data_IF_122502484656
#
_entry.id   IF_122502484656
#
_cell.length_a   1.000
_cell.length_b   1.000
_cell.length_c   1.000
_cell.angle_alpha   90.00
_cell.angle_beta   90.00
_cell.angle_gamma   90.00
#
_symmetry.space_group_name_H-M   'P 1'
#
loop_
_entity.id
_entity.type
_entity.pdbx_description
1 polymer ?
#
# COMPACT_ATOMS: atom_id res chain seq x y z
N UNK A 1 -2.65 36.85 -21.84
CA UNK A 1 -2.99 35.89 -21.65
C UNK A 1 -2.86 35.36 -20.46
N UNK A 2 -3.02 34.32 -19.39
CA UNK A 2 -2.67 33.84 -18.58
C UNK A 2 -1.50 32.77 -18.59
N UNK A 3 -0.52 32.54 -17.91
CA UNK A 3 0.86 31.47 -18.81
C UNK A 3 0.29 30.11 -18.98
N UNK A 4 -0.77 29.99 -18.27
CA UNK A 4 -1.55 29.06 -18.57
C UNK A 4 -2.33 28.68 -20.25
N UNK A 5 -2.93 29.73 -20.35
CA UNK A 5 -3.37 29.77 -21.80
C UNK A 5 -2.32 29.53 -22.55
N UNK A 6 -1.32 30.37 -22.62
CA UNK A 6 -0.29 29.77 -23.30
C UNK A 6 0.18 28.82 -24.13
N UNK A 7 0.99 27.67 -22.98
CA UNK A 7 1.07 26.53 -22.79
C UNK A 7 -0.25 25.80 -23.58
N UNK A 8 -1.17 26.05 -23.28
CA UNK A 8 -2.37 24.94 -23.89
C UNK A 8 -2.25 25.23 -25.54
N UNK A 9 -2.33 26.38 -25.78
CA UNK A 9 -2.26 26.66 -27.22
C UNK A 9 -0.78 26.27 -27.72
N UNK A 10 0.18 26.26 -27.34
CA UNK A 10 1.51 25.98 -27.78
C UNK A 10 0.98 24.26 -27.90
N UNK A 11 0.71 23.38 -26.83
CA UNK A 11 0.64 22.14 -26.88
C UNK A 11 -0.09 21.53 -27.92
N UNK A 12 -1.48 22.35 -28.49
CA UNK A 12 -2.73 22.10 -29.43
C UNK A 12 -1.55 22.55 -30.34
N UNK A 13 -0.97 23.16 -31.03
CA UNK A 13 0.03 23.27 -31.68
C UNK A 13 0.37 21.63 -32.61
N UNK A 14 1.25 21.60 -30.99
CA UNK A 14 2.27 20.48 -31.05
C UNK A 14 1.30 19.45 -31.36
N UNK A 15 0.03 19.13 -31.20
CA UNK A 15 -0.64 17.93 -31.32
C UNK A 15 -1.30 17.78 -32.72
N UNK A 16 -1.89 19.02 -33.06
CA UNK A 16 -2.14 18.92 -34.53
C UNK A 16 -1.32 18.37 -35.68
N UNK A 17 0.18 17.79 -35.30
CA UNK A 17 1.13 17.81 -35.87
C UNK A 17 2.06 15.93 -35.71
N UNK A 18 1.48 16.35 -34.14
CA UNK A 18 1.19 14.37 -33.78
C UNK A 18 0.22 13.48 -34.41
N UNK A 19 0.32 12.11 -34.70
CA UNK A 19 -0.83 11.52 -35.14
C UNK A 19 -1.14 10.61 -33.95
N UNK A 20 -2.86 10.26 -33.97
CA UNK A 20 -3.12 9.89 -33.09
C UNK A 20 -3.19 8.23 -33.04
N UNK A 21 -2.47 7.71 -32.45
CA UNK A 21 -1.59 6.36 -32.13
C UNK A 21 -2.69 5.33 -32.62
N UNK A 22 -3.22 4.67 -33.60
CA UNK A 22 -4.04 3.98 -34.10
C UNK A 22 -3.98 2.14 -33.91
N UNK A 23 -2.84 2.00 -33.52
CA UNK A 23 -2.35 0.75 -32.79
C UNK A 23 -1.48 0.55 -31.78
N UNK A 24 -2.32 -0.92 -30.78
CA UNK A 24 -1.35 -0.64 -29.86
C UNK A 24 -0.67 -2.17 -30.06
N UNK A 25 -0.08 -2.04 -28.86
CA UNK A 25 0.81 -3.50 -28.84
C UNK A 25 0.21 -5.18 -28.88
N UNK A 26 -1.23 -4.83 -28.43
CA UNK A 26 -2.33 -5.35 -28.11
C UNK A 26 -3.18 -4.87 -29.12
N UNK A 27 -3.26 -5.50 -30.56
CA UNK A 27 -3.91 -4.54 -32.04
C UNK A 27 -5.30 -4.63 -32.00
N UNK A 28 -6.26 -4.84 -31.04
CA UNK A 28 -7.55 -5.13 -30.97
C UNK A 28 -8.12 -4.02 -29.97
N UNK A 29 -7.57 -3.68 -29.17
CA UNK A 29 -7.76 -2.51 -28.60
C UNK A 29 -8.27 -1.30 -28.48
N UNK A 30 -9.02 -0.42 -28.64
CA UNK A 30 -9.25 0.92 -29.25
C UNK A 30 -8.35 1.60 -27.98
N UNK A 31 -7.74 2.32 -28.74
CA UNK A 31 -6.88 3.41 -28.40
C UNK A 31 -7.47 4.41 -27.56
N UNK A 32 -7.12 5.00 -26.50
CA UNK A 32 -7.62 6.08 -25.74
C UNK A 32 -7.43 7.24 -26.39
N UNK A 33 -8.68 8.19 -26.36
CA UNK A 33 -8.21 9.33 -27.78
C UNK A 33 -7.15 10.15 -27.37
N UNK A 34 -6.50 10.48 -25.94
CA UNK A 34 -5.86 11.18 -25.68
C UNK A 34 -4.46 10.93 -26.02
N UNK A 35 -4.77 10.05 -26.61
CA UNK A 35 -2.77 8.87 -27.01
C UNK A 35 -2.66 9.00 -28.17
N UNK A 36 -1.02 9.67 -28.66
CA UNK A 36 -0.48 10.42 -29.59
C UNK A 36 0.44 9.88 -29.97
N UNK A 37 1.07 9.65 -31.27
CA UNK A 37 2.50 9.01 -31.61
C UNK A 37 3.51 10.20 -31.69
N UNK A 38 4.17 10.07 -31.24
CA UNK A 38 5.37 10.81 -31.75
C UNK A 38 5.59 11.58 -32.85
N UNK A 39 6.09 13.37 -33.15
CA UNK A 39 6.01 13.80 -34.61
C UNK A 39 7.13 13.00 -35.48
N UNK A 40 6.73 12.47 -36.55
CA UNK A 40 7.42 11.64 -37.70
C UNK A 40 8.70 13.02 -38.26
N UNK A 41 8.80 14.16 -37.87
CA UNK A 41 9.52 15.43 -38.36
C UNK A 41 9.96 16.13 -37.12
N UNK A 42 10.34 15.27 -36.27
CA UNK A 42 11.27 16.36 -35.02
C UNK A 42 10.71 18.16 -35.58
N UNK A 43 12.40 17.85 -36.28
CA UNK A 43 13.20 19.18 -37.31
C UNK A 43 12.17 20.18 -37.45
N UNK A 44 11.29 19.38 -38.63
CA UNK A 44 10.35 20.60 -39.13
C UNK A 44 8.83 20.83 -38.41
N UNK A 45 8.46 20.42 -37.36
CA UNK A 45 7.60 21.10 -36.39
C UNK A 45 8.63 21.46 -35.50
N UNK A 46 9.80 21.55 -35.35
CA UNK A 46 10.30 22.97 -34.30
C UNK A 46 10.54 23.75 -34.95
N UNK A 47 10.80 23.75 -36.35
CA UNK A 47 10.48 24.95 -37.31
C UNK A 47 9.33 25.59 -37.39
N UNK A 48 8.29 24.79 -37.34
CA UNK A 48 6.67 25.58 -37.35
C UNK A 48 6.40 26.14 -35.99
N UNK A 49 7.02 25.10 -35.00
CA UNK A 49 6.40 25.89 -33.16
C UNK A 49 7.49 27.22 -33.08
N UNK A 50 8.66 27.82 -33.84
CA UNK A 50 9.04 28.64 -33.76
C UNK A 50 8.62 30.02 -34.57
N UNK A 51 8.14 29.80 -35.72
CA UNK A 51 7.24 30.35 -36.72
C UNK A 51 6.16 31.40 -35.66
N UNK A 52 5.49 30.63 -34.62
CA UNK A 52 4.20 30.89 -34.00
C UNK A 52 4.89 31.34 -32.20
N UNK A 53 5.54 30.76 -32.14
CA UNK A 53 5.88 30.98 -30.26
C UNK A 53 7.38 30.93 -30.15
N UNK A 54 8.21 31.71 -29.02
CA UNK A 54 9.43 31.93 -28.98
C UNK A 54 9.89 31.21 -28.40
N UNK A 55 11.61 30.44 -28.78
CA UNK A 55 11.76 29.52 -27.79
C UNK A 55 11.54 29.47 -26.54
N UNK A 56 11.74 30.93 -25.87
CA UNK A 56 12.03 31.01 -24.70
C UNK A 56 10.39 30.51 -24.17
N UNK A 57 9.41 30.66 -24.49
CA UNK A 57 8.11 30.19 -24.28
C UNK A 57 7.88 28.58 -24.62
N UNK A 58 8.73 28.16 -25.25
CA UNK A 58 8.75 26.61 -25.67
C UNK A 58 9.71 26.23 -24.92
N UNK A 59 10.72 26.35 -24.03
CA UNK A 59 11.57 26.14 -23.54
C UNK A 59 10.41 26.02 -21.81
N UNK A 60 9.87 26.99 -21.26
CA UNK A 60 9.27 27.43 -20.56
C UNK A 60 7.83 26.45 -20.35
N UNK A 61 8.07 26.00 -21.28
CA UNK A 61 6.66 24.72 -21.59
C UNK A 61 7.44 23.12 -21.56
N UNK A 62 8.55 23.05 -21.46
CA UNK A 62 8.93 21.83 -21.59
C UNK A 62 9.66 21.29 -22.68
N UNK A 63 9.24 21.63 -24.31
CA UNK A 63 9.29 21.34 -25.46
C UNK A 63 10.41 21.13 -26.01
N UNK A 64 11.28 22.32 -25.84
CA UNK A 64 12.51 22.35 -26.18
C UNK A 64 13.50 22.66 -25.45
N UNK A 65 14.80 22.20 -25.96
CA UNK A 65 15.99 21.98 -24.85
C UNK A 65 16.99 23.60 -24.89
N UNK A 66 17.11 24.48 -24.11
CA UNK A 66 17.97 25.57 -24.39
C UNK A 66 19.39 25.46 -24.49
N UNK A 67 19.45 24.11 -24.11
CA UNK A 67 21.33 23.39 -24.32
C UNK A 67 21.75 23.72 -25.58
N UNK A 68 20.98 22.97 -26.80
CA UNK A 68 20.63 22.80 -27.97
C UNK A 68 21.14 24.24 -28.92
N UNK A 69 21.83 24.23 -29.57
CA UNK A 69 22.18 25.86 -29.88
C UNK A 69 20.78 26.18 -30.82
N UNK A 70 20.32 25.07 -31.76
CA UNK A 70 19.41 25.12 -32.62
C UNK A 70 17.68 25.13 -31.98
N UNK A 71 18.03 25.17 -30.52
CA UNK A 71 16.30 24.80 -29.85
C UNK A 71 15.80 23.58 -30.40
N UNK A 72 16.59 22.42 -30.63
CA UNK A 72 15.53 20.98 -30.93
C UNK A 72 14.48 20.63 -29.75
N UNK A 73 13.83 19.65 -30.23
CA UNK A 73 12.49 19.50 -29.27
C UNK A 73 13.43 18.22 -28.36
N UNK A 74 12.21 18.49 -26.99
CA UNK A 74 13.62 17.81 -26.48
C UNK A 74 13.19 16.24 -26.11
N UNK A 75 14.32 14.98 -26.16
CA UNK A 75 14.14 13.47 -26.55
C UNK A 75 12.74 13.15 -26.03
N UNK A 76 12.44 13.29 -24.93
CA UNK A 76 10.68 12.72 -24.42
C UNK A 76 9.65 12.94 -25.23
N UNK A 77 9.87 13.60 -26.75
CA UNK A 77 8.96 14.13 -27.74
C UNK A 77 9.58 13.37 -28.96
N UNK A 78 10.55 13.04 -28.97
CA UNK A 78 11.55 12.92 -29.94
C UNK A 78 11.86 11.15 -30.45
N UNK A 79 12.38 10.68 -29.45
CA UNK A 79 12.15 9.52 -28.86
C UNK A 79 11.98 8.36 -27.89
N UNK A 80 10.21 9.14 -28.27
CA UNK A 80 9.33 8.55 -27.46
C UNK A 80 7.86 7.12 -28.57
N UNK A 81 7.95 6.22 -27.87
CA UNK A 81 6.40 5.69 -28.74
C UNK A 81 5.28 6.03 -28.27
N UNK A 82 4.60 7.11 -27.26
CA UNK A 82 3.83 7.41 -26.90
C UNK A 82 3.89 8.41 -25.95
N UNK A 83 2.77 9.82 -26.78
CA UNK A 83 1.98 10.76 -25.88
C UNK A 83 1.23 10.80 -25.55
N UNK A 84 0.67 11.04 -24.22
CA UNK A 84 -0.46 10.71 -23.48
C UNK A 84 -0.92 12.21 -22.79
N UNK A 85 -2.09 12.97 -23.34
CA UNK A 85 -2.48 14.04 -23.40
C UNK A 85 -3.27 14.62 -21.86
N UNK A 86 -2.93 15.02 -21.15
CA UNK A 86 -3.58 15.37 -19.78
C UNK A 86 -4.08 17.02 -19.98
N UNK A 87 -5.80 16.48 -20.05
CA UNK A 87 -6.66 17.99 -20.09
C UNK A 87 -7.25 18.31 -18.91
N UNK A 88 -7.38 19.62 -19.08
CA UNK A 88 -8.14 20.46 -17.68
C UNK A 88 -9.55 19.96 -17.67
N UNK A 89 -10.05 19.55 -16.40
CA UNK A 89 -11.45 19.41 -16.28
C UNK A 89 -12.51 20.58 -16.77
N UNK A 90 -12.10 21.89 -16.84
CA UNK A 90 -13.34 22.14 -16.96
C UNK A 90 -13.42 22.96 -18.36
N UNK A 91 -11.94 22.93 -19.01
CA UNK A 91 -11.98 23.42 -20.07
C UNK A 91 -11.89 22.43 -21.62
N UNK A 92 -10.73 21.47 -21.00
CA UNK A 92 -10.85 20.00 -22.26
C UNK A 92 -9.41 20.92 -23.35
N UNK A 93 -8.88 21.63 -22.36
CA UNK A 93 -7.85 22.01 -22.82
C UNK A 93 -6.62 21.27 -22.10
N UNK A 94 -5.58 20.55 -23.41
CA UNK A 94 -4.15 19.99 -22.96
C UNK A 94 -3.22 20.92 -21.68
N UNK A 95 -3.07 21.05 -20.68
CA UNK A 95 -2.52 21.65 -19.68
C UNK A 95 -1.04 21.08 -19.82
N UNK A 96 -0.65 19.49 -19.69
CA UNK A 96 0.37 18.75 -19.81
C UNK A 96 0.26 17.45 -20.68
N UNK A 97 1.75 17.16 -21.25
CA UNK A 97 1.96 15.74 -21.83
C UNK A 97 2.39 14.65 -21.17
N UNK A 98 2.13 13.55 -21.02
CA UNK A 98 2.99 12.28 -19.97
C UNK A 98 3.47 11.18 -20.90
N UNK A 99 5.11 11.39 -21.46
CA UNK A 99 6.03 10.83 -22.30
C UNK A 99 6.31 9.47 -21.47
N UNK A 100 7.41 8.62 -21.99
CA UNK A 100 8.00 7.82 -21.43
C UNK A 100 9.04 8.46 -20.36
N UNK A 101 9.66 9.39 -20.59
CA UNK A 101 9.94 10.31 -19.41
C UNK A 101 9.61 10.90 -18.38
N UNK A 102 8.10 11.08 -17.97
CA UNK A 102 7.37 11.64 -17.16
C UNK A 102 6.70 12.76 -18.12
N UNK A 103 6.36 13.58 -17.33
CA UNK A 103 5.73 15.47 -17.46
C UNK A 103 6.78 15.60 -18.04
N UNK A 104 6.26 16.67 -18.89
CA UNK A 104 6.95 17.40 -19.88
C UNK A 104 7.60 18.85 -18.95
N UNK A 105 6.73 19.02 -17.97
CA UNK A 105 7.06 20.58 -16.95
C UNK A 105 8.01 19.90 -16.14
N UNK A 106 8.98 20.55 -15.90
CA UNK A 106 10.27 20.64 -15.12
C UNK A 106 9.69 19.90 -13.88
N UNK A 107 10.12 18.95 -13.30
CA UNK A 107 9.97 18.53 -11.64
C UNK A 107 8.42 17.94 -11.35
N UNK A 108 7.56 18.59 -12.39
CA UNK A 108 5.98 17.45 -12.26
C UNK A 108 6.14 16.25 -12.23
N UNK A 109 5.50 15.70 -11.17
CA UNK A 109 5.30 14.15 -11.30
C UNK A 109 3.83 13.64 -11.63
N UNK A 110 4.36 12.52 -12.59
CA UNK A 110 3.61 12.28 -13.41
C UNK A 110 2.15 11.56 -12.60
N UNK A 111 2.19 11.51 -11.22
CA UNK A 111 1.30 10.60 -10.37
C UNK A 111 0.31 11.73 -9.67
N UNK A 112 0.90 12.86 -9.66
CA UNK A 112 0.42 13.84 -9.44
C UNK A 112 -0.39 14.41 -10.34
N UNK A 113 0.48 15.19 -11.42
CA UNK A 113 -0.57 15.41 -12.50
C UNK A 113 -1.60 15.07 -13.02
N UNK A 114 -1.44 13.71 -13.23
CA UNK A 114 -2.40 12.74 -13.97
C UNK A 114 -3.87 12.56 -12.91
N UNK A 115 -3.61 13.57 -11.48
CA UNK A 115 -4.95 13.51 -10.81
C UNK A 115 -5.67 14.78 -11.13
N UNK A 116 -4.89 15.74 -11.66
CA UNK A 116 -5.76 16.94 -12.41
C UNK A 116 -6.53 16.40 -13.97
N UNK A 117 -6.17 15.47 -14.42
CA UNK A 117 -6.14 15.35 -15.87
C UNK A 117 -7.88 15.05 -15.68
N UNK A 118 -8.63 15.37 -16.93
CA UNK A 118 -10.09 14.73 -16.91
C UNK A 118 -10.80 13.92 -16.88
N UNK A 119 -9.68 13.40 -17.92
CA UNK A 119 -10.29 11.45 -18.24
C UNK A 119 -10.18 10.73 -17.07
N UNK A 120 -8.87 11.07 -16.63
CA UNK A 120 -8.65 10.28 -15.14
C UNK A 120 -9.48 10.54 -14.20
N UNK A 121 -9.35 11.65 -13.74
CA UNK A 121 -10.78 12.04 -12.68
C UNK A 121 -11.84 11.28 -13.12
N UNK A 122 -12.80 11.14 -14.36
CA UNK A 122 -13.69 10.40 -14.42
C UNK A 122 -13.48 8.78 -14.36
N UNK A 123 -12.41 8.30 -15.01
CA UNK A 123 -11.87 6.54 -14.32
C UNK A 123 -11.72 6.59 -13.16
N UNK A 124 -11.63 7.26 -12.32
CA UNK A 124 -11.14 7.01 -10.69
C UNK A 124 -12.29 7.31 -10.56
N UNK A 125 -13.68 8.04 -10.69
CA UNK A 125 -15.03 7.90 -10.42
C UNK A 125 -15.55 6.70 -10.92
N UNK A 126 -15.01 6.07 -11.78
CA UNK A 126 -15.69 4.92 -12.34
C UNK A 126 -15.47 3.76 -11.80
N UNK A 127 -13.53 3.79 -11.28
CA UNK A 127 -13.01 2.41 -10.39
C UNK A 127 -13.40 2.72 -9.40
N UNK A 128 -12.81 2.18 -7.86
CA UNK A 128 -13.43 2.23 -6.32
C UNK A 128 -12.18 3.33 -6.19
N UNK A 129 -11.73 4.33 -6.75
CA UNK A 129 -10.84 5.25 -6.36
C UNK A 129 -9.00 4.64 -6.53
N UNK A 130 -8.57 3.64 -7.03
CA UNK A 130 -7.41 3.20 -8.06
C UNK A 130 -6.66 3.90 -8.84
N UNK A 131 -5.56 4.35 -8.27
CA UNK A 131 -4.66 4.86 -9.31
C UNK A 131 -3.55 4.27 -10.17
N UNK A 132 -3.79 3.13 -10.83
CA UNK A 132 -2.32 2.00 -11.55
C UNK A 132 -1.39 2.95 -12.13
N UNK A 133 -0.61 2.47 -11.61
CA UNK A 133 0.99 3.33 -11.63
C UNK A 133 1.75 2.20 -12.37
N UNK A 134 2.33 2.33 -14.08
CA UNK A 134 3.11 1.53 -14.74
C UNK A 134 4.38 1.57 -14.40
N UNK A 135 5.39 1.13 -14.85
CA UNK A 135 7.06 1.74 -15.97
C UNK A 135 7.30 1.99 -17.09
N UNK A 136 6.64 1.60 -17.53
CA UNK A 136 6.32 1.99 -19.36
C UNK A 136 5.32 2.28 -19.82
N UNK A 137 5.36 3.45 -20.66
CA UNK A 137 4.49 4.05 -21.59
C UNK A 137 3.33 3.09 -21.49
N UNK A 138 4.00 2.47 -22.62
CA UNK A 138 2.57 0.73 -23.46
C UNK A 138 2.02 0.88 -22.17
N UNK A 139 2.22 0.05 -20.98
CA UNK A 139 1.35 -0.58 -20.01
C UNK A 139 0.30 0.84 -19.45
N UNK A 140 0.67 1.79 -20.05
CA UNK A 140 -0.49 2.81 -19.33
C UNK A 140 -1.66 3.29 -20.13
N UNK A 141 -1.32 3.08 -21.65
CA UNK A 141 -1.96 3.06 -22.85
C UNK A 141 -2.95 1.70 -22.77
N UNK A 142 -2.23 0.53 -22.36
CA UNK A 142 -3.28 -0.39 -22.30
C UNK A 142 -3.93 -0.36 -21.22
N UNK A 143 -3.68 -0.13 -20.08
CA UNK A 143 -4.87 0.28 -19.06
C UNK A 143 -5.72 1.03 -19.43
N UNK A 144 -4.99 1.99 -19.94
CA UNK A 144 -6.02 3.35 -20.23
C UNK A 144 -7.03 2.95 -21.11
N UNK A 145 -6.84 2.24 -22.14
CA UNK A 145 -8.14 1.49 -23.19
C UNK A 145 -8.86 0.83 -22.63
N UNK A 146 -8.07 -0.23 -21.49
CA UNK A 146 -9.15 -0.54 -21.02
C UNK A 146 -10.01 -0.34 -19.69
N UNK A 147 -9.97 1.49 -19.83
CA UNK A 147 -10.95 2.38 -19.24
C UNK A 147 -10.34 2.24 -17.48
N UNK A 148 -9.07 1.57 -17.48
CA UNK A 148 -8.17 1.64 -15.85
C UNK A 148 -7.56 3.36 -15.68
N UNK A 149 -7.44 3.82 -14.45
CA UNK A 149 -6.94 5.20 -14.32
C UNK A 149 -5.13 4.96 -14.15
N UNK A 150 -4.55 4.89 -15.25
CA UNK A 150 -3.11 5.05 -15.67
C UNK A 150 -1.92 5.84 -15.34
N UNK A 151 -1.03 5.91 -15.00
CA UNK A 151 0.22 6.86 -15.05
C UNK A 151 1.44 5.92 -14.87
N UNK A 152 2.80 6.74 -14.60
CA UNK A 152 3.72 6.48 -14.82
C UNK A 152 4.65 6.31 -13.63
N UNK A 153 5.66 5.57 -13.18
CA UNK A 153 6.29 5.34 -11.35
C UNK A 153 7.40 6.63 -11.99
N UNK A 154 7.53 7.70 -13.19
CA UNK A 154 8.95 8.24 -12.72
C UNK A 154 8.64 9.35 -11.90
N UNK A 155 9.84 9.15 -11.31
CA UNK A 155 10.39 10.10 -9.76
C UNK A 155 9.84 9.76 -9.25
N UNK A 156 8.96 8.64 -8.53
CA UNK A 156 9.02 7.62 -7.70
C UNK A 156 9.66 7.17 -6.67
N UNK A 157 11.19 6.70 -7.49
CA UNK A 157 12.38 6.12 -7.11
C UNK A 157 13.79 7.38 -6.37
N UNK A 158 12.62 8.85 -6.53
CA UNK A 158 13.42 9.98 -5.69
C UNK A 158 12.43 11.02 -5.40
N UNK A 159 11.67 10.36 -5.18
CA UNK A 159 10.50 11.69 -5.10
C UNK A 159 10.66 13.05 -3.83
N UNK A 160 10.80 13.95 -4.32
CA UNK A 160 11.36 15.16 -4.27
C UNK A 160 10.27 15.41 -2.70
N UNK A 161 10.98 16.03 -1.41
CA UNK A 161 10.93 16.48 -0.26
C UNK A 161 10.11 17.45 -0.26
N UNK A 162 9.98 18.25 -0.98
CA UNK A 162 9.35 19.33 -1.55
C UNK A 162 7.34 18.63 -1.83
N UNK A 163 7.22 17.72 -2.33
CA UNK A 163 6.80 17.27 -3.15
C UNK A 163 5.51 16.35 -2.02
N UNK A 164 6.11 15.84 -1.04
CA UNK A 164 5.99 14.54 -0.16
C UNK A 164 4.57 14.92 0.29
N UNK A 165 4.44 16.34 0.85
CA UNK A 165 3.38 16.59 1.74
C UNK A 165 2.05 16.48 0.72
N UNK A 166 2.41 17.16 -0.79
CA UNK A 166 1.09 16.73 -1.68
C UNK A 166 0.81 15.56 -2.41
N UNK A 167 2.19 14.89 -2.46
CA UNK A 167 1.75 13.17 -2.47
C UNK A 167 1.14 12.84 -1.46
N UNK A 168 1.09 12.36 -0.16
CA UNK A 168 0.65 12.27 0.93
C UNK A 168 -1.04 12.33 1.33
N UNK A 169 -1.65 13.66 0.51
CA UNK A 169 -2.67 14.32 1.00
C UNK A 169 -3.39 13.81 -0.53
N UNK A 170 -2.79 13.96 -1.49
CA UNK A 170 -3.46 13.27 -2.68
C UNK A 170 -4.02 11.72 -3.46
N UNK A 171 -3.26 11.05 -2.06
CA UNK A 171 -3.08 9.49 -2.04
C UNK A 171 -3.57 9.10 -0.89
N UNK A 172 -4.45 9.94 0.35
CA UNK A 172 -4.59 9.61 1.74
C UNK A 172 -3.58 9.47 2.46
N UNK A 173 -2.14 8.96 2.59
CA UNK A 173 -1.35 8.73 3.57
C UNK A 173 -0.79 9.32 4.56
N UNK A 174 -1.11 8.90 5.72
CA UNK A 174 -0.82 9.91 6.85
C UNK A 174 0.70 9.90 6.57
N UNK A 175 1.06 10.75 7.03
CA UNK A 175 2.72 11.43 6.85
C UNK A 175 2.73 11.98 9.06
N UNK A 176 3.04 11.66 9.50
CA UNK A 176 3.25 12.35 10.89
C UNK A 176 4.28 13.45 10.07
N UNK A 177 2.86 14.77 10.13
CA UNK A 177 3.55 15.87 9.74
C UNK A 177 4.93 16.19 11.27
N UNK A 178 5.77 16.50 10.50
CA UNK A 178 6.69 16.84 11.75
C UNK A 178 6.14 17.95 12.34
N UNK A 179 6.13 17.90 13.82
CA UNK A 179 5.77 18.65 14.68
C UNK A 179 6.32 20.26 14.87
N UNK A 180 7.75 19.98 14.13
CA UNK A 180 8.89 20.97 13.93
C UNK A 180 8.41 22.20 12.85
N UNK A 181 7.46 21.77 12.18
CA UNK A 181 6.82 22.83 11.22
C UNK A 181 6.11 24.18 11.73
N UNK A 182 4.98 23.54 12.66
CA UNK A 182 4.18 24.21 12.97
C UNK A 182 4.67 25.18 14.31
N UNK A 183 5.66 24.86 15.08
CA UNK A 183 6.55 25.17 16.24
C UNK A 183 7.50 26.85 15.61
N UNK A 184 7.56 26.82 14.34
CA UNK A 184 8.31 28.02 13.66
C UNK A 184 7.23 28.79 13.21
N UNK A 185 6.96 28.76 13.07
CA UNK A 185 5.41 29.79 12.54
C UNK A 185 4.55 30.29 13.85
N UNK A 186 4.62 29.77 14.92
CA UNK A 186 3.91 29.39 16.20
C UNK A 186 4.80 30.52 17.24
N UNK A 187 6.33 29.66 16.83
CA UNK A 187 7.20 30.76 17.57
C UNK A 187 7.62 31.82 17.11
N UNK A 188 8.04 32.38 15.69
CA UNK A 188 7.82 33.49 15.08
C UNK A 188 6.03 34.56 15.57
N UNK A 189 5.06 33.98 15.63
CA UNK A 189 3.75 34.67 16.35
C UNK A 189 4.27 34.97 17.49
N UNK A 190 4.60 34.01 18.13
CA UNK A 190 4.54 34.15 19.92
C UNK A 190 5.55 35.39 20.18
N UNK A 191 6.88 35.21 19.53
CA UNK A 191 7.48 36.70 19.46
C UNK A 191 7.42 37.89 19.00
N UNK A 192 5.78 37.98 18.16
CA UNK A 192 5.39 39.43 18.09
C UNK A 192 4.63 40.03 19.19
N UNK A 193 3.94 38.52 19.89
CA UNK A 193 3.01 39.75 20.76
C UNK A 193 4.04 39.92 22.24
N UNK A 194 4.71 38.75 22.72
CA UNK A 194 5.64 39.48 23.61
C UNK A 194 6.72 40.38 23.68
N UNK A 195 7.07 41.24 21.84
CA UNK A 195 7.31 42.25 21.99
C UNK A 195 6.39 43.39 22.33
N UNK A 196 5.92 43.59 24.14
CA UNK A 196 5.48 44.97 23.95
C UNK A 196 6.14 45.95 23.54
N UNK A 197 6.27 46.75 23.09
CA UNK A 197 6.81 47.86 22.83
C UNK A 197 7.79 48.78 23.75
N UNK A 198 8.66 49.03 24.36
CA UNK A 198 9.46 49.93 25.07
C UNK A 198 9.77 51.10 24.15
N UNK A 199 9.08 52.20 24.55
CA UNK A 199 9.05 53.31 23.92
C UNK A 199 10.73 53.63 23.52
N UNK A 200 11.61 53.52 24.56
CA UNK A 200 12.49 53.72 24.38
C UNK A 200 13.98 52.85 23.77
N UNK A 201 13.65 51.61 23.41
CA UNK A 201 14.56 51.73 22.41
C UNK A 201 15.62 52.20 21.15
N UNK A 202 17.25 52.60 21.57
CA UNK A 202 17.69 53.39 21.30
C UNK A 202 18.30 52.80 19.64
N UNK A 203 18.07 51.60 20.11
CA UNK A 203 18.42 50.95 18.53
C UNK A 203 17.74 50.80 17.64
N UNK A 204 16.69 51.21 17.38
CA UNK A 204 15.11 51.76 17.04
C UNK A 204 15.07 52.92 16.45
N UNK A 205 15.41 53.91 17.13
CA UNK A 205 15.85 55.38 17.20
C UNK A 205 16.64 55.47 15.55
N UNK A 206 18.34 54.83 15.52
CA UNK A 206 18.77 54.73 14.33
C UNK A 206 18.39 54.07 13.08
N UNK A 207 17.41 53.01 13.43
CA UNK A 207 16.97 52.11 12.33
C UNK A 207 15.84 53.19 11.36
N UNK A 208 15.07 53.80 12.35
CA UNK A 208 14.33 54.44 11.79
C UNK A 208 14.47 55.73 10.96
N UNK A 209 15.70 56.34 11.91
CA UNK A 209 16.73 57.68 10.71
C UNK A 209 17.07 56.95 9.96
N UNK A 210 17.36 55.57 9.58
CA UNK A 210 17.89 55.62 8.15
C UNK A 210 17.00 54.75 7.12
N UNK A 211 15.90 55.18 7.48
CA UNK A 211 14.40 54.28 6.38
C UNK A 211 13.62 55.43 5.86
N UNK A 212 14.31 57.03 6.40
CA UNK A 212 13.17 58.12 5.82
C UNK A 212 13.72 58.53 4.62
N UNK A 213 15.22 57.63 3.84
CA UNK A 213 15.60 58.42 2.86
C UNK A 213 15.47 57.62 1.76
N UNK A 214 14.36 56.58 1.95
CA UNK A 214 14.62 55.20 1.14
C UNK A 214 13.07 54.84 0.66
N UNK A 215 12.08 56.14 0.48
CA UNK A 215 10.80 55.81 0.02
C UNK A 215 10.87 55.64 -1.85
N UNK A 216 11.20 55.16 -2.09
CA UNK A 216 10.51 54.47 -3.63
C UNK A 216 10.60 52.90 -4.00
N UNK A 217 9.26 52.28 -4.61
CA UNK A 217 9.14 50.85 -4.93
C UNK A 217 9.66 49.85 -4.37
N UNK A 218 8.71 49.53 -3.78
CA UNK A 218 8.44 48.29 -3.26
C UNK A 218 7.25 47.83 -3.61
N UNK A 219 7.56 46.34 -4.47
CA UNK A 219 6.49 45.77 -5.60
C UNK A 219 5.84 44.73 -4.75
N UNK A 220 4.44 44.50 -4.53
CA UNK A 220 3.57 43.57 -4.10
C UNK A 220 4.33 42.10 -4.32
N UNK A 221 4.67 41.40 -3.46
CA UNK A 221 4.39 40.14 -3.53
C UNK A 221 3.34 39.50 -3.69
N UNK A 222 2.60 39.11 -4.51
CA UNK A 222 1.62 38.73 -4.93
C UNK A 222 1.09 37.23 -4.69
N UNK A 223 1.60 36.59 -3.46
CA UNK A 223 1.14 35.22 -3.53
C UNK A 223 -0.47 35.04 -3.79
N UNK A 224 -0.70 34.58 -5.22
CA UNK A 224 -1.67 34.04 -5.72
C UNK A 224 -2.42 32.77 -5.22
N UNK A 225 -3.49 33.32 -4.18
CA UNK A 225 -4.08 32.34 -3.53
C UNK A 225 -5.19 31.53 -5.04
N UNK A 226 -4.92 30.57 -5.50
CA UNK A 226 -5.51 30.19 -6.99
C UNK A 226 -7.19 29.76 -5.61
N UNK A 227 -8.34 29.98 -6.48
CA UNK A 227 -9.62 29.17 -5.95
C UNK A 227 -9.52 27.95 -5.29
N UNK A 228 -10.09 27.59 -4.56
CA UNK A 228 -10.09 26.30 -3.75
C UNK A 228 -11.62 25.53 -4.27
N UNK A 229 -10.74 24.85 -5.41
CA UNK A 229 -11.99 24.11 -6.20
C UNK A 229 -11.67 22.98 -6.11
N UNK A 230 -11.42 22.27 -4.47
CA UNK A 230 -11.20 20.78 -4.05
C UNK A 230 -12.66 20.33 -3.98
N UNK A 231 -13.37 19.87 -5.05
CA UNK A 231 -14.50 19.33 -5.12
C UNK A 231 -14.27 17.88 -4.29
N UNK A 232 -14.93 17.42 -3.38
CA UNK A 232 -14.56 16.02 -2.80
C UNK A 232 -14.57 14.75 -3.18
N UNK A 233 -13.89 15.15 -3.80
CA UNK A 233 -13.16 13.31 -4.41
C UNK A 233 -12.62 12.97 -3.72
N UNK A 234 -12.73 11.51 -3.24
CA UNK A 234 -12.30 10.38 -2.25
C UNK A 234 -11.15 10.77 -3.07
N UNK A 235 -9.87 10.66 -2.12
CA UNK A 235 -8.57 10.41 -2.14
C UNK A 235 -8.56 9.13 -3.08
N UNK A 236 -7.37 9.16 -4.11
CA UNK A 236 -7.19 8.27 -4.85
C UNK A 236 -6.30 6.95 -4.13
N UNK A 237 -6.06 5.80 -4.38
CA UNK A 237 -5.37 4.79 -3.92
C UNK A 237 -4.53 4.69 -4.50
N UNK A 238 -2.80 4.28 -4.41
CA UNK A 238 -2.16 4.12 -5.39
C UNK A 238 -1.84 2.50 -5.32
N UNK A 239 -1.65 1.89 -6.29
CA UNK A 239 -1.45 0.66 -7.31
C UNK A 239 -0.17 0.31 -7.65
N UNK A 240 0.94 0.65 -7.61
CA UNK A 240 1.89 -0.21 -8.38
C UNK A 240 1.75 -1.38 -9.28
N UNK A 241 1.94 -1.59 -10.51
CA UNK A 241 2.11 -2.94 -11.22
C UNK A 241 3.72 -3.55 -11.11
N UNK A 242 3.05 -4.77 -10.62
CA UNK A 242 4.37 -5.88 -10.61
C UNK A 242 4.31 -6.76 -11.80
N UNK A 243 3.72 -6.59 -12.83
CA UNK A 243 4.62 -7.13 -13.77
C UNK A 243 4.15 -5.80 -14.95
N UNK A 244 4.34 -6.84 -16.49
CA UNK A 244 3.75 -6.20 -17.74
C UNK A 244 2.76 -6.54 -18.45
N UNK A 245 1.78 -5.54 -18.72
CA UNK A 245 0.36 -5.90 -19.11
C UNK A 245 0.74 -5.72 -20.98
N UNK A 246 1.91 -4.88 -21.32
CA UNK A 246 1.97 -4.64 -22.47
C UNK A 246 2.59 -5.93 -23.39
N UNK A 247 3.59 -6.62 -22.58
CA UNK A 247 3.74 -7.59 -22.59
C UNK A 247 3.65 -8.73 -22.57
N UNK A 248 2.40 -8.92 -21.87
CA UNK A 248 1.61 -9.91 -21.59
C UNK A 248 2.49 -10.99 -20.44
N UNK A 249 3.75 -10.79 -19.37
CA UNK A 249 4.61 -11.35 -18.67
C UNK A 249 4.29 -10.97 -17.49
N UNK A 250 4.55 -12.19 -16.64
CA UNK A 250 4.55 -11.94 -15.08
C UNK A 250 6.17 -11.24 -15.02
N UNK A 251 7.08 -11.07 -15.41
CA UNK A 251 7.90 -10.26 -15.38
C UNK A 251 8.39 -9.33 -14.21
N UNK A 252 8.82 -9.04 -13.45
CA UNK A 252 8.97 -7.62 -12.87
C UNK A 252 9.05 -6.23 -13.23
N UNK A 253 9.14 -5.61 -13.45
CA UNK A 253 9.59 -3.89 -14.00
C UNK A 253 10.96 -4.08 -13.09
N UNK A 254 11.91 -3.83 -13.94
CA UNK A 254 13.05 -3.71 -13.17
C UNK A 254 13.50 -2.03 -11.97
N UNK A 255 12.40 -1.31 -12.36
CA UNK A 255 12.42 0.09 -11.91
C UNK A 255 11.63 -0.07 -10.17
N UNK A 256 10.75 -0.97 -10.43
CA UNK A 256 9.56 -1.53 -8.96
C UNK A 256 10.50 -1.44 -7.68
N UNK A 257 11.49 -2.19 -7.93
CA UNK A 257 12.83 -2.47 -6.51
C UNK A 257 12.97 -0.90 -6.04
N UNK A 258 13.27 -0.37 -6.84
CA UNK A 258 14.05 1.40 -6.44
C UNK A 258 12.92 2.17 -6.00
N UNK A 259 11.84 1.98 -6.42
CA UNK A 259 10.74 2.89 -6.40
C UNK A 259 10.32 1.92 -4.78
N UNK A 260 10.42 0.84 -4.66
CA UNK A 260 9.62 0.42 -3.13
C UNK A 260 10.76 0.39 -1.92
N UNK A 261 12.04 0.16 -2.50
CA UNK A 261 12.92 1.02 -1.63
C UNK A 261 13.05 1.96 -1.10
N UNK A 262 12.76 3.38 -2.31
CA UNK A 262 12.12 4.25 -1.66
C UNK A 262 11.48 4.52 -1.03
N UNK A 263 9.93 3.87 -1.21
CA UNK A 263 9.55 4.36 -0.47
C UNK A 263 8.82 3.38 1.09
N UNK A 264 9.70 2.83 1.26
CA UNK A 264 10.21 1.79 2.72
C UNK A 264 11.08 2.95 3.30
N UNK A 265 11.72 3.54 2.56
CA UNK A 265 13.13 4.44 3.41
C UNK A 265 12.11 5.28 3.83
N UNK A 266 10.93 6.08 3.36
CA UNK A 266 10.09 7.04 3.28
C UNK A 266 9.02 6.77 4.25
N UNK A 267 9.23 5.59 4.44
CA UNK A 267 8.06 5.34 5.49
C UNK A 267 8.74 5.08 7.07
N UNK A 268 10.19 4.85 6.39
CA UNK A 268 11.46 4.42 7.75
C UNK A 268 11.54 5.60 8.49
N UNK A 269 12.25 6.60 8.12
CA UNK A 269 12.64 7.71 8.15
C UNK A 269 11.76 8.81 8.38
N UNK A 270 10.65 9.11 7.59
CA UNK A 270 9.41 10.22 7.51
C UNK A 270 8.04 9.38 8.59
N UNK A 271 8.34 8.25 8.64
CA UNK A 271 6.94 7.49 8.90
C UNK A 271 5.83 8.28 7.92
N UNK A 272 5.89 8.05 6.64
CA UNK A 272 4.96 7.76 6.03
C UNK A 272 4.27 6.27 5.66
N UNK A 273 3.02 6.28 6.08
CA UNK A 273 2.26 5.22 6.35
C UNK A 273 1.74 4.80 5.14
N UNK A 274 3.27 3.65 4.03
CA UNK A 274 3.48 3.51 2.86
C UNK A 274 2.05 1.83 2.61
N UNK A 275 1.63 1.34 3.41
CA UNK A 275 1.13 0.11 3.86
C UNK A 275 -0.35 0.49 3.04
N UNK A 276 -1.07 1.20 2.97
CA UNK A 276 -1.61 1.55 2.02
C UNK A 276 -1.68 2.10 0.51
N UNK A 277 -0.26 1.28 -0.22
CA UNK A 277 0.29 1.62 -1.38
C UNK A 277 -0.13 -0.01 -1.70
N UNK A 278 -0.55 -0.49 -2.71
CA UNK A 278 -1.37 -1.68 -3.47
C UNK A 278 0.08 -1.82 -4.23
N UNK A 279 0.55 -3.36 -4.24
CA UNK A 279 1.56 -3.71 -5.79
C UNK A 279 0.11 -5.13 -6.29
N UNK A 280 -0.03 -4.46 -7.94
CA UNK A 280 -0.65 -6.07 -8.18
C UNK A 280 0.25 -6.21 -9.54
N UNK A 281 0.18 -7.81 -8.41
CA UNK A 281 0.83 -8.79 -8.98
C UNK A 281 -0.20 -9.95 -10.08
N UNK A 282 0.19 -10.17 -10.98
CA UNK A 282 -0.17 -11.37 -11.69
C UNK A 282 0.04 -12.55 -11.95
N UNK A 283 -0.48 -14.15 -11.63
CA UNK A 283 0.34 -15.14 -11.91
C UNK A 283 0.30 -15.49 -13.55
N UNK A 284 1.16 -16.37 -13.64
CA UNK A 284 1.07 -17.18 -15.07
C UNK A 284 -0.10 -17.69 -15.68
N UNK A 285 -0.87 -18.48 -15.19
CA UNK A 285 -2.66 -18.80 -15.55
C UNK A 285 -2.99 -17.43 -15.48
N UNK A 286 -3.59 -16.69 -15.13
CA UNK A 286 -3.91 -15.16 -15.65
C UNK A 286 -3.33 -14.70 -16.60
N UNK A 287 -1.75 -14.76 -17.20
CA UNK A 287 -1.61 -14.39 -18.09
C UNK A 287 -1.46 -14.87 -19.36
N UNK A 288 -1.18 -16.06 -19.12
CA UNK A 288 -1.95 -17.02 -20.40
C UNK A 288 -2.82 -16.74 -20.25
N UNK A 289 -4.19 -16.65 -19.69
CA UNK A 289 -5.72 -16.40 -19.82
C UNK A 289 -5.53 -15.03 -20.82
N UNK A 290 -4.65 -14.64 -20.38
CA UNK A 290 -4.78 -12.90 -21.16
C UNK A 290 -4.16 -12.97 -22.46
N UNK A 291 -3.43 -14.04 -22.76
CA UNK A 291 -2.48 -14.33 -23.94
C UNK A 291 -3.39 -14.95 -25.07
N UNK A 292 -4.39 -15.76 -24.80
CA UNK A 292 -5.05 -16.63 -25.18
C UNK A 292 -6.64 -16.08 -25.60
N UNK A 293 -6.94 -14.64 -25.10
CA UNK A 293 -8.11 -14.21 -25.39
C UNK A 293 -7.42 -12.97 -26.53
N UNK A 294 -6.25 -12.65 -25.86
CA UNK A 294 -5.30 -11.79 -26.70
C UNK A 294 -5.98 -12.34 -28.72
N UNK A 295 -4.89 -13.40 -28.75
CA UNK A 295 -5.16 -14.08 -30.14
C UNK A 295 -6.25 -14.00 -30.80
N UNK A 296 -7.42 -14.20 -29.37
CA UNK A 296 -8.95 -14.06 -30.62
C UNK A 296 -9.61 -12.86 -30.61
N UNK A 297 -8.65 -11.54 -30.51
CA UNK A 297 -9.10 -10.43 -30.67
C UNK A 297 -10.45 -10.04 -30.67
N UNK A 298 -10.49 -10.08 -29.20
CA UNK A 298 -12.11 -10.11 -28.44
C UNK A 298 -11.14 -9.54 -27.43
N UNK A 299 -11.87 -8.06 -27.25
CA UNK A 299 -11.83 -6.83 -26.69
C UNK A 299 -12.65 -6.96 -25.35
N UNK A 300 -13.92 -7.30 -24.95
CA UNK A 300 -14.64 -7.24 -24.07
C UNK A 300 -14.53 -8.26 -22.95
N UNK A 301 -14.02 -9.62 -23.84
CA UNK A 301 -13.29 -10.99 -23.33
C UNK A 301 -12.02 -10.41 -22.47
N UNK A 302 -10.98 -9.68 -22.86
CA UNK A 302 -10.03 -8.88 -22.58
C UNK A 302 -10.15 -7.65 -21.40
N UNK A 303 -11.18 -6.82 -21.49
CA UNK A 303 -11.27 -6.16 -20.97
C UNK A 303 -12.12 -6.70 -19.32
N UNK A 304 -12.66 -7.34 -19.53
CA UNK A 304 -13.63 -8.49 -18.38
C UNK A 304 -12.52 -9.39 -17.83
N UNK A 305 -11.61 -10.34 -18.24
CA UNK A 305 -10.16 -11.12 -17.68
C UNK A 305 -9.37 -9.80 -17.65
N UNK A 306 -8.90 -9.47 -17.59
CA UNK A 306 -8.21 -7.93 -17.07
C UNK A 306 -9.07 -7.42 -15.55
N UNK A 307 -9.85 -7.45 -15.30
CA UNK A 307 -10.32 -6.59 -14.56
C UNK A 307 -11.07 -7.63 -13.55
N UNK A 308 -11.16 -9.12 -13.92
CA UNK A 308 -11.16 -9.70 -12.97
C UNK A 308 -9.79 -10.36 -12.55
N UNK A 309 -8.48 -9.99 -12.96
CA UNK A 309 -7.28 -9.79 -12.48
C UNK A 309 -7.08 -9.05 -11.56
N UNK A 310 -7.67 -8.18 -11.71
CA UNK A 310 -7.26 -7.14 -10.37
C UNK A 310 -8.28 -7.32 -9.06
N UNK A 311 -9.37 -8.00 -9.22
CA UNK A 311 -10.05 -8.72 -7.76
C UNK A 311 -8.62 -9.62 -7.19
N UNK A 312 -7.87 -9.70 -7.92
CA UNK A 312 -6.56 -10.67 -7.22
C UNK A 312 -5.37 -9.50 -7.00
N UNK A 313 -5.63 -8.45 -6.86
CA UNK A 313 -4.93 -7.52 -6.37
C UNK A 313 -4.61 -7.50 -4.55
N UNK A 314 -3.21 -8.55 -4.15
CA UNK A 314 -3.11 -8.89 -3.36
C UNK A 314 -1.99 -8.93 -2.70
N UNK A 315 -1.12 -8.26 -2.99
CA UNK A 315 0.04 -8.00 -2.02
C UNK A 315 0.15 -6.50 -2.03
N UNK A 316 0.13 -5.70 -0.41
CA UNK A 316 1.10 -4.90 -0.05
C UNK A 316 2.72 -4.92 -0.55
N UNK A 317 2.93 -3.10 -0.41
CA UNK A 317 4.38 -2.99 -1.50
C UNK A 317 5.24 -3.82 -0.48
N UNK A 318 5.02 -3.73 0.90
CA UNK A 318 5.52 -3.92 2.13
C UNK A 318 6.15 -5.30 2.12
N UNK A 319 5.42 -6.36 1.18
CA UNK A 319 5.79 -7.74 0.94
C UNK A 319 6.84 -7.99 -0.17
N UNK A 320 6.89 -6.88 -0.82
CA UNK A 320 8.12 -6.72 -2.47
C UNK A 320 9.17 -7.74 -2.10
N UNK A 321 9.51 -8.58 -3.02
CA UNK A 321 10.66 -9.27 -2.68
C UNK A 321 10.84 -9.79 -1.06
N UNK A 322 10.24 -9.96 -0.93
CA UNK A 322 10.62 -10.94 0.73
C UNK A 322 9.89 -11.98 0.03
N UNK A 323 11.08 -13.12 -0.36
CA UNK A 323 10.35 -14.38 -0.34
C UNK A 323 9.33 -14.72 0.14
N UNK A 324 7.84 -15.11 -0.59
CA UNK A 324 7.06 -15.72 0.71
C UNK A 324 7.57 -16.61 1.09
N UNK A 325 8.05 -16.73 2.20
CA UNK A 325 8.58 -17.82 3.21
C UNK A 325 7.47 -18.80 2.47
N UNK A 326 7.41 -20.12 1.81
CA UNK A 326 7.56 -21.21 1.54
C UNK A 326 7.46 -22.02 3.38
N UNK A 327 6.64 -21.06 4.01
CA UNK A 327 6.97 -21.99 5.26
C UNK A 327 6.21 -23.25 5.09
N UNK A 328 6.95 -24.26 5.12
CA UNK A 328 6.32 -25.80 5.28
C UNK A 328 5.40 -25.53 6.48
N UNK A 329 4.74 -26.97 6.61
CA UNK A 329 3.53 -27.00 7.32
C UNK A 329 4.07 -27.01 8.97
N UNK A 330 3.02 -25.70 9.61
CA UNK A 330 4.01 -25.97 11.03
C UNK A 330 4.39 -26.65 11.96
N UNK A 331 5.62 -26.58 12.56
CA UNK A 331 5.81 -27.90 13.49
C UNK A 331 5.48 -27.88 14.69
N UNK A 332 4.46 -26.67 15.39
CA UNK A 332 4.09 -27.10 16.17
C UNK A 332 2.60 -25.87 16.36
N UNK A 333 1.75 -25.65 17.56
CA UNK A 333 0.22 -25.38 17.62
C UNK A 333 0.75 -23.73 17.74
N UNK A 334 1.44 -23.34 19.02
CA UNK A 334 2.19 -21.92 18.51
C UNK A 334 2.49 -21.01 17.40
N UNK A 335 3.12 -21.75 16.84
CA UNK A 335 3.84 -21.39 15.29
C UNK A 335 2.43 -21.52 14.28
N UNK A 336 1.74 -22.17 14.41
CA UNK A 336 0.43 -22.05 13.43
C UNK A 336 -0.42 -21.09 13.86
N UNK A 337 -0.81 -20.78 15.39
CA UNK A 337 -1.74 -19.90 15.73
C UNK A 337 -0.96 -18.83 15.33
N UNK A 338 0.26 -18.35 15.25
CA UNK A 338 0.82 -17.10 14.76
C UNK A 338 0.64 -16.48 13.36
N UNK A 339 0.76 -17.97 13.06
CA UNK A 339 0.81 -18.08 11.22
C UNK A 339 -0.65 -17.76 11.00
N UNK A 340 -1.67 -18.32 11.39
CA UNK A 340 -3.10 -17.95 11.04
C UNK A 340 -3.49 -16.48 11.85
N UNK A 341 -2.74 -15.71 12.93
CA UNK A 341 -3.21 -14.70 13.35
C UNK A 341 -2.12 -13.48 12.16
N UNK A 342 -1.06 -13.56 11.74
CA UNK A 342 -0.43 -13.36 10.74
C UNK A 342 -1.27 -12.99 9.58
N UNK A 343 -1.87 -13.83 9.04
CA UNK A 343 -2.63 -13.92 7.96
C UNK A 343 -4.05 -13.04 8.18
N UNK A 344 -4.44 -13.21 9.50
CA UNK A 344 -5.76 -12.34 9.88
C UNK A 344 -5.65 -10.55 9.83
N UNK A 345 -3.73 -10.25 10.44
CA UNK A 345 -3.72 -8.74 10.35
C UNK A 345 -2.99 -8.30 9.17
N UNK A 346 -3.10 -9.25 8.27
CA UNK A 346 -3.01 -9.26 6.46
C UNK A 346 -4.06 -9.31 5.43
N UNK A 347 -5.23 -9.74 6.12
CA UNK A 347 -6.31 -9.40 5.95
C UNK A 347 -6.94 -8.27 5.97
N UNK A 348 -6.18 -7.05 6.46
CA UNK A 348 -6.74 -5.94 6.63
C UNK A 348 -6.88 -5.13 5.65
N UNK A 349 -6.46 -5.33 4.31
CA UNK A 349 -6.63 -4.99 2.78
C UNK A 349 -5.49 -5.14 1.94
N UNK A 350 -4.95 -5.81 2.36
CA UNK A 350 -3.57 -5.31 0.69
C UNK A 350 -2.58 -6.98 0.93
N UNK A 351 -3.10 -7.87 1.00
CA UNK A 351 -2.00 -9.44 1.22
C UNK A 351 -2.92 -10.45 1.97
N UNK A 352 -4.32 -10.76 1.18
CA UNK A 352 -4.92 -11.72 2.09
C UNK A 352 -4.14 -12.89 1.27
N UNK A 353 -4.14 -13.94 2.66
CA UNK A 353 -4.26 -15.18 2.60
C UNK A 353 -5.92 -15.46 1.58
N UNK A 354 -5.65 -16.00 0.44
CA UNK A 354 -7.32 -16.26 -0.22
C UNK A 354 -7.75 -17.40 0.91
N UNK A 355 -9.12 -17.26 0.94
CA UNK A 355 -10.33 -18.42 1.69
C UNK A 355 -9.36 -19.36 1.70
N UNK A 356 -9.05 -20.25 0.71
CA UNK A 356 -8.05 -21.17 0.86
C UNK A 356 -6.93 -21.20 2.25
N UNK A 357 -6.36 -20.80 1.64
CA UNK A 357 -4.82 -20.48 2.49
C UNK A 357 -5.39 -20.35 4.09
N UNK A 358 -6.32 -19.31 4.65
CA UNK A 358 -6.73 -19.29 5.76
C UNK A 358 -7.44 -20.66 6.17
N UNK A 359 -8.03 -21.35 5.17
CA UNK A 359 -8.37 -22.59 5.69
C UNK A 359 -7.83 -23.54 5.95
N UNK A 360 -6.48 -23.07 5.06
CA UNK A 360 -5.46 -24.22 5.57
C UNK A 360 -4.54 -23.97 6.94
N UNK A 361 -4.26 -22.92 7.12
CA UNK A 361 -3.93 -22.19 8.26
C UNK A 361 -4.46 -22.25 9.71
N UNK A 362 -6.32 -22.65 9.53
CA UNK A 362 -6.90 -23.17 10.51
C UNK A 362 -7.24 -24.47 10.84
N UNK A 363 -6.52 -25.31 9.39
CA UNK A 363 -7.16 -26.56 9.63
C UNK A 363 -5.03 -26.90 10.32
N UNK A 364 -4.62 -26.37 9.83
CA UNK A 364 -2.92 -26.49 10.43
C UNK A 364 -3.18 -26.23 12.06
N UNK A 365 -3.77 -24.99 12.52
CA UNK A 365 -4.13 -25.17 14.37
C UNK A 365 -5.31 -26.29 14.53
N UNK A 366 -5.98 -26.41 14.03
CA UNK A 366 -6.71 -27.66 14.06
C UNK A 366 -6.27 -29.25 14.68
N UNK A 367 -5.40 -29.24 13.56
CA UNK A 367 -4.84 -30.76 13.35
C UNK A 367 -2.99 -30.64 14.82
N UNK A 368 -2.84 -29.43 14.95
CA UNK A 368 -1.90 -29.28 15.79
C UNK A 368 -2.65 -29.35 17.23
N UNK A 369 -3.49 -28.44 17.82
CA UNK A 369 -4.22 -28.57 18.97
C UNK A 369 -4.12 -29.58 19.03
N UNK A 370 -5.06 -30.67 18.47
CA UNK A 370 -5.42 -32.13 18.63
C UNK A 370 -3.89 -33.34 19.02
N UNK A 371 -3.19 -33.04 17.93
CA UNK A 371 -2.21 -33.44 17.80
C UNK A 371 -1.65 -33.25 19.61
N UNK A 372 -0.99 -31.95 19.61
CA UNK A 372 -0.49 -31.58 20.97
C UNK A 372 -0.83 -32.02 22.41
N UNK A 373 -2.14 -30.89 22.48
CA UNK A 373 -3.19 -30.39 23.65
C UNK A 373 -3.79 -31.64 23.60
N UNK A 374 -5.26 -31.85 22.45
CA UNK A 374 -6.04 -32.67 23.40
C UNK A 374 -5.72 -34.11 23.65
N UNK A 375 -4.92 -34.82 22.34
CA UNK A 375 -5.17 -36.17 21.91
C UNK A 375 -4.05 -36.91 23.32
N UNK A 376 -2.99 -36.02 23.78
CA UNK A 376 -2.22 -36.10 24.74
C UNK A 376 -3.13 -36.48 26.22
N UNK A 377 -3.90 -35.30 26.16
CA UNK A 377 -5.06 -35.36 27.60
C UNK A 377 -5.98 -36.65 27.50
N UNK A 378 -5.91 -36.84 26.22
CA UNK A 378 -7.73 -38.20 25.81
C UNK A 378 -6.54 -39.66 26.61
N UNK A 379 -5.42 -39.42 25.59
CA UNK A 379 -4.35 -40.78 26.68
C UNK A 379 -4.00 -41.39 27.92
N UNK A 380 -3.85 -40.08 28.08
CA UNK A 380 -3.69 -39.69 29.87
C UNK A 380 -4.87 -40.48 30.70
N UNK A 381 -5.91 -39.78 30.06
CA UNK A 381 -7.09 -39.87 30.79
C UNK A 381 -7.65 -41.33 30.52
N UNK A 382 -7.28 -42.27 29.62
CA UNK A 382 -7.45 -43.73 29.51
C UNK A 382 -6.49 -44.07 30.05
N UNK A 383 -5.34 -44.13 30.34
CA UNK A 383 -4.53 -44.76 31.55
C UNK A 383 -4.70 -44.48 32.94
N UNK A 384 -5.42 -43.43 33.12
CA UNK A 384 -5.77 -43.62 34.62
C UNK A 384 -6.45 -44.43 35.23
N UNK A 385 -6.24 -45.01 35.96
CA UNK A 385 -6.99 -46.09 37.43
C UNK A 385 -8.06 -45.72 37.89
N UNK A 386 -8.07 -44.31 38.52
CA UNK A 386 -9.33 -43.53 39.45
C UNK A 386 -10.10 -43.26 38.17
N UNK A 387 -11.67 -43.24 38.48
CA UNK A 387 -12.42 -42.88 37.46
C UNK A 387 -12.74 -41.13 37.48
N UNK A 388 -12.45 -40.80 39.00
CA UNK A 388 -12.22 -39.23 39.05
C UNK A 388 -11.46 -38.62 38.10
N UNK A 389 -10.19 -38.40 37.94
CA UNK A 389 -9.21 -38.59 37.56
C UNK A 389 -9.48 -38.42 35.93
N UNK A 390 -9.70 -40.02 35.32
CA UNK A 390 -10.33 -39.98 34.28
C UNK A 390 -11.12 -38.75 33.68
N UNK A 391 -12.25 -38.73 34.37
CA UNK A 391 -13.00 -38.26 33.89
C UNK A 391 -12.90 -36.16 33.98
N UNK A 392 -11.65 -35.83 34.75
CA UNK A 392 -11.27 -34.77 34.62
C UNK A 392 -10.45 -34.53 33.87
N UNK A 393 -9.75 -35.37 33.34
CA UNK A 393 -8.87 -35.51 32.50
C UNK A 393 -9.44 -35.39 30.80
N UNK A 394 -10.52 -36.04 30.90
CA UNK A 394 -11.40 -36.25 29.74
C UNK A 394 -12.25 -34.67 29.73
N UNK A 395 -12.59 -34.16 30.48
CA UNK A 395 -13.40 -32.83 30.61
C UNK A 395 -12.46 -31.72 29.95
N UNK A 396 -10.87 -31.92 30.52
CA UNK A 396 -9.69 -30.54 30.61
C UNK A 396 -9.65 -30.64 28.58
N UNK A 397 -9.61 -32.53 28.61
CA UNK A 397 -9.49 -32.20 26.50
C UNK A 397 -10.77 -31.57 25.92
N UNK A 398 -11.82 -31.79 26.45
CA UNK A 398 -12.84 -31.27 25.61
C UNK A 398 -13.08 -29.58 25.88
N UNK A 399 -12.74 -29.18 27.29
CA UNK A 399 -12.57 -27.92 26.98
C UNK A 399 -11.56 -27.30 26.32
N UNK A 400 -10.55 -27.83 26.32
CA UNK A 400 -9.28 -27.15 26.15
C UNK A 400 -9.24 -27.13 24.26
N UNK A 401 -10.10 -27.88 23.82
CA UNK A 401 -10.36 -28.06 22.38
C UNK A 401 -11.11 -26.82 21.99
N UNK A 402 -12.68 -26.46 22.54
CA UNK A 402 -13.23 -25.54 22.16
C UNK A 402 -12.55 -24.38 22.64
N UNK A 403 -11.69 -23.69 24.06
CA UNK A 403 -11.00 -22.82 24.23
C UNK A 403 -10.15 -22.44 23.18
N UNK A 404 -9.01 -23.33 23.18
CA UNK A 404 -8.61 -22.90 21.95
C UNK A 404 -9.35 -22.69 20.32
N UNK A 405 -9.77 -23.31 20.10
CA UNK A 405 -10.49 -23.29 18.78
C UNK A 405 -11.48 -21.09 18.63
N UNK A 406 -11.90 -21.21 19.83
CA UNK A 406 -12.54 -19.84 20.00
C UNK A 406 -11.59 -18.66 20.08
N UNK A 407 -10.37 -19.07 21.16
CA UNK A 407 -9.73 -17.99 21.02
C UNK A 407 -9.01 -17.83 19.97
N UNK A 408 -8.92 -18.85 19.13
CA UNK A 408 -8.40 -18.63 17.68
C UNK A 408 -9.11 -18.04 16.78
N UNK A 409 -10.52 -17.99 16.85
CA UNK A 409 -11.53 -17.29 16.03
C UNK A 409 -11.94 -16.43 16.43
N UNK A 410 -11.51 -15.47 17.99
CA UNK A 410 -11.41 -14.30 18.34
C UNK A 410 -10.54 -13.26 18.28
N UNK A 411 -9.51 -13.53 17.85
CA UNK A 411 -8.12 -13.43 17.99
C UNK A 411 -8.21 -12.84 16.15
N UNK A 412 -8.70 -13.31 15.13
CA UNK A 412 -8.87 -13.09 14.16
C UNK A 412 -9.88 -12.00 13.88
N UNK A 413 -10.98 -12.29 14.74
CA UNK A 413 -11.98 -11.46 14.15
C UNK A 413 -12.15 -10.00 14.98
N UNK A 414 -10.90 -10.17 15.86
CA UNK A 414 -9.74 -9.10 16.49
C UNK A 414 -9.31 -8.11 15.57
N UNK A 415 -8.54 -9.16 14.98
CA UNK A 415 -7.41 -8.64 13.86
C UNK A 415 -7.96 -7.67 12.74
N UNK A 416 -9.41 -8.55 12.41
CA UNK A 416 -9.90 -7.53 10.99
C UNK A 416 -10.68 -6.76 11.38
N UNK A 417 -10.89 -6.46 12.88
CA UNK A 417 -12.11 -5.80 13.08
C UNK A 417 -11.02 -4.15 13.41
N UNK A 418 -9.90 -4.64 14.15
CA UNK A 418 -9.13 -3.24 14.05
C UNK A 418 -8.45 -2.73 12.57
N UNK A 419 -8.20 -3.70 11.74
CA UNK A 419 -7.91 -2.94 10.51
C UNK A 419 -9.05 -2.29 9.84
N UNK A 420 -10.39 -2.96 10.29
CA UNK A 420 -11.58 -2.33 9.17
C UNK A 420 -11.46 -0.73 10.44
N UNK A 421 -10.82 -0.09 10.85
CA UNK A 421 -10.94 0.34 12.23
C UNK A 421 -12.45 0.48 13.37
N UNK A 422 -12.80 -0.92 13.65
CA UNK A 422 -13.94 -1.03 14.25
C UNK A 422 -13.54 -1.86 15.43
N UNK A 423 -12.75 -1.63 16.17
CA UNK A 423 -12.47 -2.31 17.22
C UNK A 423 -13.09 -2.68 18.17
N UNK A 424 -14.22 -2.79 18.15
CA UNK A 424 -15.31 -3.52 19.50
C UNK A 424 -15.86 -4.86 18.66
N UNK A 425 -15.11 -5.90 19.71
CA UNK A 425 -15.43 -7.29 19.55
C UNK A 425 -16.85 -7.10 20.33
N UNK A 426 -17.97 -8.55 19.77
CA UNK A 426 -18.71 -8.81 20.51
C UNK A 426 -18.74 -9.19 22.30
N UNK A 427 -19.18 -8.10 22.70
CA UNK A 427 -19.03 -8.50 24.16
C UNK A 427 -19.14 -9.55 24.80
N UNK A 428 -20.49 -10.33 24.32
CA UNK A 428 -20.74 -11.76 24.39
C UNK A 428 -19.83 -12.97 23.66
N UNK A 429 -18.83 -12.92 22.99
CA UNK A 429 -18.20 -13.98 22.76
C UNK A 429 -17.01 -13.78 23.53
N UNK A 430 -16.78 -12.62 23.73
CA UNK A 430 -15.43 -12.22 25.09
C UNK A 430 -15.87 -12.75 26.07
N UNK A 431 -17.11 -12.64 27.35
CA UNK A 431 -17.32 -13.02 27.75
C UNK A 431 -17.56 -14.73 27.78
N UNK A 432 -17.73 -14.92 27.16
CA UNK A 432 -18.34 -16.69 26.53
C UNK A 432 -16.13 -17.14 26.62
N UNK A 433 -15.61 -16.73 26.39
CA UNK A 433 -14.42 -17.29 26.09
C UNK A 433 -13.67 -16.57 27.39
N UNK A 434 -13.68 -16.11 28.23
CA UNK A 434 -13.58 -15.86 29.88
C UNK A 434 -14.24 -16.49 30.46
N UNK A 435 -15.19 -17.34 30.50
CA UNK A 435 -15.90 -18.16 31.27
C UNK A 435 -15.87 -19.96 31.43
N UNK A 436 -14.84 -20.25 29.76
CA UNK A 436 -14.52 -20.58 29.23
C UNK A 436 -12.91 -21.51 30.11
N UNK A 437 -12.37 -20.04 30.17
CA UNK A 437 -10.76 -20.33 30.98
C UNK A 437 -11.19 -20.57 32.69
N UNK A 438 -12.05 -20.10 32.89
CA UNK A 438 -12.26 -20.20 34.42
C UNK A 438 -12.68 -21.51 34.46
N UNK A 439 -13.55 -22.49 33.57
CA UNK A 439 -13.94 -23.48 33.52
C UNK A 439 -12.28 -24.61 33.72
N UNK A 440 -11.78 -23.75 32.56
CA UNK A 440 -10.48 -24.78 32.79
C UNK A 440 -9.49 -24.65 33.83
N UNK A 441 -9.78 -23.55 34.12
CA UNK A 441 -8.64 -23.43 35.58
C UNK A 441 -8.76 -23.83 36.90
N UNK A 442 -10.87 -24.19 36.93
CA UNK A 442 -11.30 -25.04 37.98
C UNK A 442 -11.08 -26.39 37.84
N UNK A 443 -11.01 -27.17 36.57
CA UNK A 443 -10.51 -28.80 36.45
C UNK A 443 -8.97 -28.83 36.59
N UNK A 444 -8.50 -27.30 35.99
CA UNK A 444 -6.91 -27.84 36.31
C UNK A 444 -6.62 -28.34 37.92
N UNK A 445 -7.40 -26.96 38.87
CA UNK A 445 -7.06 -26.88 40.15
C UNK A 445 -7.72 -28.28 40.66
N UNK A 446 -8.97 -28.81 40.38
CA UNK A 446 -9.31 -30.19 41.02
C UNK A 446 -8.63 -31.43 39.90
N UNK A 447 -7.95 -31.57 39.45
CA UNK A 447 -6.99 -33.01 38.72
C UNK A 447 -5.52 -32.74 39.81
N UNK A 448 -5.57 -31.11 40.18
CA UNK A 448 -3.79 -31.39 41.00
C UNK A 448 -4.44 -31.57 42.07
N UNK A 449 -5.50 -31.05 43.27
CA UNK A 449 -6.14 -31.96 44.27
C UNK A 449 -6.32 -33.47 44.31
N UNK A 450 -6.64 -33.79 42.86
CA UNK A 450 -6.60 -35.37 43.43
C UNK A 450 -5.26 -36.14 42.96
N UNK A 451 -4.26 -35.77 41.89
CA UNK A 451 -3.20 -35.80 42.26
C UNK A 451 -1.86 -36.40 43.61
N UNK A 452 -2.32 -34.66 43.99
CA UNK A 452 -1.77 -34.71 45.60
C UNK A 452 -2.20 -35.51 46.63
N UNK A 453 -3.64 -35.45 46.49
CA UNK A 453 -4.54 -36.51 47.58
C UNK A 453 -3.33 -38.33 47.73
N UNK A 454 -3.77 -38.73 46.47
CA UNK A 454 -2.89 -40.04 45.79
C UNK A 454 -1.32 -40.03 46.56
N UNK A 455 -0.26 -39.00 46.30
CA UNK A 455 0.70 -39.00 46.24
C UNK A 455 0.91 -39.18 48.07
N UNK A 456 -0.10 -38.40 48.84
CA UNK A 456 -0.16 -38.76 50.52
C UNK A 456 -0.86 -39.83 51.17
N UNK A 457 -1.55 -40.31 49.98
CA UNK A 457 -2.24 -41.76 50.58
C UNK A 457 -0.95 -42.81 50.08
N UNK A 458 -0.30 -42.77 49.35
CA UNK A 458 0.86 -43.49 48.77
C UNK A 458 1.76 -43.78 50.08
N UNK A 459 2.72 -42.39 50.67
CA UNK A 459 3.12 -42.07 51.52
C UNK A 459 2.70 -42.48 53.20
N UNK A 460 1.13 -42.13 53.40
CA UNK A 460 1.03 -42.76 54.75
C UNK A 460 1.03 -44.54 54.59
N UNK A 461 0.23 -44.84 53.60
CA UNK A 461 -0.02 -46.28 53.52
C UNK A 461 1.67 -47.07 53.77
N UNK A 462 2.95 -46.44 52.94
CA UNK A 462 4.02 -47.00 53.52
C UNK A 462 5.07 -46.78 54.87
N UNK A 463 4.12 -45.85 55.10
CA UNK A 463 5.04 -45.39 56.74
C UNK A 463 4.30 -46.88 57.93
N UNK A 464 3.54 -46.78 57.90
CA UNK A 464 2.25 -47.95 58.97
C UNK A 464 2.72 -49.72 58.22
N UNK A 465 3.86 -50.20 57.56
CA UNK A 465 3.89 -51.31 57.62
C UNK A 465 4.71 -51.84 58.55
N UNK A 466 4.52 -52.73 59.36
CA UNK A 466 5.29 -53.07 60.27
C UNK A 466 5.92 -54.05 59.69
N UNK A 467 7.97 -53.98 59.95
CA UNK A 467 8.54 -54.37 59.53
C UNK A 467 8.28 -56.18 59.37
N UNK A 468 7.98 -56.41 58.45
CA UNK A 468 8.12 -57.75 58.06
C UNK A 468 9.91 -57.85 57.79
N UNK A 469 10.21 -59.29 58.70
CA UNK A 469 11.80 -59.35 58.94
C UNK A 469 12.36 -59.69 57.12
N UNK A 470 13.41 -59.30 56.66
CA UNK A 470 13.95 -59.62 55.77
C UNK A 470 14.07 -61.03 56.22
N UNK A 471 13.38 -62.09 55.75
CA UNK A 471 13.94 -63.45 55.33
C UNK A 471 15.23 -63.37 54.58
N UNK A 472 16.77 -63.68 55.40
CA UNK A 472 17.80 -63.92 55.37
C UNK A 472 17.84 -65.17 54.84
N UNK A 473 18.32 -64.73 53.51
CA UNK A 473 17.98 -66.73 52.75
C UNK A 473 19.71 -66.97 52.91
N UNK A 474 19.81 -67.95 54.18
CA UNK A 474 21.34 -68.64 54.28
C UNK A 474 21.10 -69.87 53.04
N UNK A 475 22.20 -69.57 53.00
CA UNK A 475 23.55 -70.75 52.35
C UNK A 475 22.92 -71.75 52.02
N UNK A 476 22.54 -73.06 51.10
CA UNK A 476 22.71 -74.59 50.91
C UNK A 476 24.05 -74.07 49.87
N UNK A 477 24.56 -74.82 51.18
CA UNK A 477 25.90 -75.83 50.30
C UNK A 477 25.97 -77.55 51.16
#
# INVERSE_FOLDING_TARGET
>A
MSSIGKKANILKRLLEHCQKRTRMAIGFLEVDDDVYECPSDPAKLMGLLTEEFSVEELCACGIANMEDAAGGLVPAITDGDAIIVMRDPKTNEPFELLTKAGCLSPGSLPTLEILCDHRTQRMLKQSDGDLFVAFEIEDVVILRACGLPATLAVGLDDLPLEKLDQFCESFSLSCLKSERCVSREEAEAEHKDQSAFHPDDPIRRMAMDLKRDQSVSSSPSSTVAGPDLRAQSSPAQLVLIGWKPSELSVDVPSELKAVVDHLDQLNRFMRVEVYEIGLWQVDEERVEQLRFIAERHNADCFETALLDALDEIDVSIVHFGKKKLVQGPPADYPTALTRLQEGALSDGGLGFPGPDQRKDAWSDVQRLLNKQIVNPLREAALTMGDPVQRTLLMSMAEISNVFHAQTALVGEQLNRKIVDGSAQLPVDQFKNLMAMADRLIDIAKATKRCTQLQSTIIESQTLDSPSIPLLRHSEYQ
#
